data_IF_027486603657
#
_entry.id   IF_027486603657
#
_cell.length_a   1.000
_cell.length_b   1.000
_cell.length_c   1.000
_cell.angle_alpha   90.00
_cell.angle_beta   90.00
_cell.angle_gamma   90.00
#
_symmetry.space_group_name_H-M   'P 1'
#
loop_
_entity.id
_entity.type
_entity.pdbx_description
1 polymer ?
#
# COMPACT_ATOMS: atom_id res chain seq x y z
N UNK A 1 4.31 23.27 16.48
CA UNK A 1 3.94 22.00 16.14
C UNK A 1 4.24 21.90 15.09
N UNK A 2 5.57 20.70 14.79
CA UNK A 2 6.03 20.81 13.83
C UNK A 2 5.12 19.91 13.44
N UNK A 3 5.28 19.38 11.77
CA UNK A 3 4.70 18.35 11.19
C UNK A 3 4.98 16.76 12.00
N UNK A 4 3.81 16.68 12.28
CA UNK A 4 4.46 14.70 12.73
C UNK A 4 5.23 14.14 11.43
N UNK A 5 6.69 14.06 11.89
CA UNK A 5 7.10 12.80 11.02
C UNK A 5 6.47 11.47 10.76
N UNK A 6 5.22 11.49 10.34
CA UNK A 6 4.41 10.66 10.02
C UNK A 6 5.68 9.43 9.88
N UNK A 7 6.19 8.49 10.47
CA UNK A 7 6.77 7.58 10.02
C UNK A 7 6.42 6.38 9.64
N UNK A 8 6.27 6.21 8.70
CA UNK A 8 6.21 4.74 7.77
C UNK A 8 6.32 3.73 8.66
N UNK A 9 5.52 2.66 9.23
CA UNK A 9 5.98 1.82 10.18
C UNK A 9 7.10 0.87 9.57
N UNK A 10 8.64 0.83 10.30
CA UNK A 10 9.56 0.02 10.03
C UNK A 10 9.51 -0.77 9.01
N UNK A 11 8.61 -2.24 9.36
CA UNK A 11 8.23 -3.24 9.26
C UNK A 11 7.93 -3.09 6.96
N UNK A 12 7.41 -1.93 6.85
CA UNK A 12 6.64 -1.44 5.75
C UNK A 12 7.86 -0.44 4.81
N UNK A 13 8.63 -0.15 5.39
CA UNK A 13 10.03 0.79 5.00
C UNK A 13 11.07 -0.66 4.40
N UNK A 14 10.51 -1.27 5.47
CA UNK A 14 11.60 -2.92 5.17
C UNK A 14 10.98 -3.78 3.89
N UNK A 15 10.33 -3.74 3.63
CA UNK A 15 9.53 -4.23 2.45
C UNK A 15 9.49 -3.02 1.13
N UNK A 16 9.54 -1.92 1.29
CA UNK A 16 9.43 -1.28 0.16
C UNK A 16 9.74 -1.62 -1.25
N UNK A 17 10.98 -2.16 -1.24
CA UNK A 17 11.45 -3.16 -2.49
C UNK A 17 10.76 -3.77 -3.27
N UNK A 18 10.11 -4.72 -2.15
CA UNK A 18 9.38 -5.88 -2.62
C UNK A 18 8.05 -5.47 -2.98
N UNK A 19 7.27 -4.46 -2.16
CA UNK A 19 6.11 -3.38 -2.75
C UNK A 19 6.09 -2.76 -4.13
N UNK A 20 7.23 -2.49 -4.33
CA UNK A 20 7.29 -1.61 -5.35
C UNK A 20 7.36 -2.44 -6.87
N UNK A 21 8.14 -3.86 -6.33
CA UNK A 21 7.99 -4.71 -7.52
C UNK A 21 6.77 -5.69 -7.85
N UNK A 22 5.74 -5.71 -6.98
CA UNK A 22 4.38 -5.89 -7.04
C UNK A 22 3.93 -4.83 -7.43
N UNK A 23 4.26 -3.62 -7.50
CA UNK A 23 3.42 -2.89 -8.15
C UNK A 23 3.44 -2.77 -9.17
N UNK A 24 4.96 -2.76 -9.63
CA UNK A 24 5.23 -2.78 -11.47
C UNK A 24 4.15 -3.83 -11.96
N UNK A 25 4.25 -5.25 -10.95
CA UNK A 25 4.19 -6.62 -12.04
C UNK A 25 2.27 -6.16 -12.16
N UNK A 26 1.33 -6.07 -11.34
CA UNK A 26 0.00 -5.51 -11.12
C UNK A 26 -0.68 -4.20 -11.41
N UNK A 27 0.63 -3.45 -12.48
CA UNK A 27 0.35 -2.20 -13.37
C UNK A 27 -0.60 -1.33 -12.32
N UNK A 28 0.18 -1.29 -11.24
CA UNK A 28 -0.33 -0.29 -10.09
C UNK A 28 0.56 1.10 -10.40
N UNK A 29 -0.50 2.22 -10.38
CA UNK A 29 -0.10 3.43 -10.66
C UNK A 29 0.84 4.03 -9.43
N UNK A 30 -0.55 3.60 -8.30
CA UNK A 30 0.47 4.57 -7.04
C UNK A 30 -0.44 3.37 -6.15
N UNK A 31 0.33 3.55 -4.93
CA UNK A 31 -0.04 2.78 -3.49
C UNK A 31 0.05 3.56 -2.70
N UNK A 32 -0.75 4.19 -1.84
CA UNK A 32 -0.76 4.78 -1.07
C UNK A 32 -1.45 3.93 0.25
N UNK A 33 -0.30 4.15 1.59
CA UNK A 33 -0.62 3.62 2.85
C UNK A 33 -1.90 4.75 3.81
N UNK A 34 -2.76 4.07 4.22
CA UNK A 34 -3.54 4.79 5.52
C UNK A 34 -3.91 3.89 6.44
N UNK A 35 -4.74 4.66 7.49
CA UNK A 35 -5.58 3.80 8.66
C UNK A 35 -4.02 3.62 9.80
N UNK A 36 -4.56 2.58 10.65
CA UNK A 36 -3.34 2.35 11.62
C UNK A 36 -1.95 2.47 10.95
N UNK A 37 -1.73 1.68 10.42
CA UNK A 37 -0.40 1.71 9.54
C UNK A 37 0.54 2.97 9.70
N UNK A 38 0.04 3.96 9.38
CA UNK A 38 0.87 5.46 9.48
C UNK A 38 1.18 5.84 10.70
N UNK A 39 0.51 5.12 11.74
CA UNK A 39 0.51 5.61 13.25
C UNK A 39 1.37 4.62 14.56
N UNK A 40 1.57 4.97 15.48
CA UNK A 40 1.95 4.46 16.51
C UNK A 40 1.09 3.53 17.40
N UNK A 41 -0.71 3.24 16.77
CA UNK A 41 -1.32 2.55 17.16
C UNK A 41 -1.24 0.95 16.12
N UNK A 42 -0.81 1.03 15.25
CA UNK A 42 -0.22 -0.14 14.53
C UNK A 42 0.42 -1.52 15.64
N UNK A 43 -0.61 -2.31 15.39
CA UNK A 43 -0.20 -3.41 16.13
C UNK A 43 0.01 -4.99 15.41
N UNK A 44 1.22 -5.50 15.20
CA UNK A 44 2.00 -6.49 14.10
C UNK A 44 1.29 -7.62 14.04
N UNK A 45 0.57 -8.50 15.16
CA UNK A 45 -0.05 -9.31 15.20
C UNK A 45 -1.41 -9.45 14.95
N UNK A 46 -2.21 -7.99 15.19
CA UNK A 46 -3.95 -7.89 15.30
C UNK A 46 -3.94 -6.14 14.30
N UNK A 47 -3.34 -5.60 13.74
CA UNK A 47 -3.91 -4.78 12.66
C UNK A 47 -3.93 -5.28 11.11
N UNK A 48 -4.70 -5.38 10.91
CA UNK A 48 -4.67 -5.25 9.28
C UNK A 48 -3.86 -4.03 8.76
N UNK A 49 -3.81 -3.58 6.98
CA UNK A 49 -2.86 -2.46 6.55
C UNK A 49 -3.80 -2.30 5.22
N UNK A 50 -4.17 -1.11 5.69
CA UNK A 50 -5.14 -0.14 4.77
C UNK A 50 -4.24 0.46 3.63
N UNK A 51 -4.30 -0.15 2.14
CA UNK A 51 -4.18 0.28 0.73
C UNK A 51 -5.12 1.10 0.31
N UNK A 52 -4.94 2.17 -0.50
CA UNK A 52 -5.43 2.58 -1.58
C UNK A 52 -4.57 2.54 -2.55
N UNK A 53 -4.96 1.60 -3.76
CA UNK A 53 -4.47 0.97 -5.03
C UNK A 53 -5.38 2.13 -6.04
N UNK A 54 -4.49 3.00 -6.85
CA UNK A 54 -4.50 3.30 -8.19
C UNK A 54 -3.46 2.33 -9.19
N UNK A 55 -4.57 1.85 -9.82
CA UNK A 55 -4.33 1.10 -11.45
C UNK A 55 -3.96 2.16 -12.64
N UNK A 56 -2.83 1.54 -13.48
CA UNK A 56 -2.43 2.30 -15.08
C UNK A 56 -3.25 1.35 -15.66
N UNK A 57 -4.98 1.78 -15.73
CA UNK A 57 -5.73 1.20 -16.19
C UNK A 57 -6.34 2.09 -17.55
N UNK A 58 -5.25 1.94 -18.28
CA UNK A 58 -5.91 2.80 -19.89
C UNK A 58 -6.08 1.55 -20.66
N UNK A 59 -6.60 0.57 -20.30
CA UNK A 59 -6.93 -0.52 -21.17
C UNK A 59 -8.46 -1.21 -20.74
N UNK A 60 -9.35 -1.25 -22.14
CA UNK A 60 -10.67 -1.85 -21.89
C UNK A 60 -10.46 -3.35 -21.36
N UNK A 61 -11.71 -3.49 -20.59
CA UNK A 61 -11.16 -4.65 -19.78
C UNK A 61 -10.65 -5.12 -18.86
N UNK A 62 -10.27 -4.06 -18.25
CA UNK A 62 -8.77 -4.45 -17.12
C UNK A 62 -9.74 -4.85 -15.66
N UNK A 63 -9.05 -6.04 -15.24
CA UNK A 63 -9.85 -6.73 -14.12
C UNK A 63 -9.71 -6.17 -12.71
N UNK A 64 -10.04 -5.21 -12.40
CA UNK A 64 -10.08 -4.32 -11.52
C UNK A 64 -9.94 -4.93 -10.17
N UNK A 65 -11.11 -6.00 -10.04
CA UNK A 65 -11.53 -6.73 -8.25
C UNK A 65 -10.68 -7.63 -8.63
N UNK A 66 -10.23 -8.82 -9.36
CA UNK A 66 -8.97 -9.79 -9.37
C UNK A 66 -7.71 -9.05 -9.10
N UNK A 67 -7.14 -8.00 -9.69
CA UNK A 67 -5.73 -7.53 -9.63
C UNK A 67 -5.70 -7.09 -8.02
N UNK A 68 -6.75 -6.26 -7.37
CA UNK A 68 -6.90 -5.90 -6.09
C UNK A 68 -6.44 -6.80 -5.05
N UNK A 69 -7.41 -7.72 -5.50
CA UNK A 69 -7.28 -8.92 -4.44
C UNK A 69 -5.88 -10.30 -4.87
N UNK A 70 -4.99 -10.20 -6.06
CA UNK A 70 -4.19 -10.65 -6.09
C UNK A 70 -2.86 -9.95 -5.48
N UNK A 71 -2.94 -8.75 -4.69
CA UNK A 71 -2.27 -8.01 -3.76
C UNK A 71 -1.48 -8.89 -2.65
#
# INVERSE_FOLDING_TARGET
MSPEEVGMHPLIEARRAEIQGLCRRLGIRRLDLFGSATSDAFDLDSSDVDVLVEFDAGRDGFDYYGTYFAL
#
